data_IF_089602743548
#
_entry.id   IF_089602743548
#
_cell.length_a   1.000
_cell.length_b   1.000
_cell.length_c   1.000
_cell.angle_alpha   90.00
_cell.angle_beta   90.00
_cell.angle_gamma   90.00
#
_symmetry.space_group_name_H-M   'P 1'
#
loop_
_entity.id
_entity.type
_entity.pdbx_description
1 polymer ?
#
# COMPACT_ATOMS: atom_id res chain seq x y z
N UNK A 1 -0.53 27.99 2.62
CA UNK A 1 0.17 26.73 3.49
C UNK A 1 -0.85 26.03 4.16
N UNK A 2 -1.63 26.49 4.90
CA UNK A 2 -2.64 26.04 5.92
C UNK A 2 -3.51 25.48 4.91
N UNK A 3 -3.77 25.89 4.44
CA UNK A 3 -4.98 25.63 3.24
C UNK A 3 -4.64 24.43 2.33
N UNK A 4 -3.23 24.45 1.59
CA UNK A 4 -2.37 22.91 1.40
C UNK A 4 -2.37 21.92 2.07
N UNK A 5 -1.85 22.20 3.88
CA UNK A 5 -1.97 20.89 4.82
C UNK A 5 -3.41 20.89 4.89
N UNK A 6 -4.71 21.45 4.89
CA UNK A 6 -5.73 20.78 5.34
C UNK A 6 -6.68 20.20 4.15
N UNK A 7 -6.46 20.52 2.78
CA UNK A 7 -6.51 20.07 1.54
C UNK A 7 -6.15 18.55 1.26
N UNK A 8 -4.72 18.80 1.90
CA UNK A 8 -3.88 17.46 1.63
C UNK A 8 -4.62 16.05 2.45
N UNK A 9 -4.30 17.04 3.79
CA UNK A 9 -4.92 15.45 4.63
C UNK A 9 -6.18 15.23 4.66
N UNK A 10 -7.09 15.95 4.47
CA UNK A 10 -8.52 15.86 3.80
C UNK A 10 -8.12 14.70 2.75
N UNK A 11 -7.72 14.77 1.60
CA UNK A 11 -7.01 14.26 0.65
C UNK A 11 -7.14 12.86 0.74
N UNK A 12 -6.26 12.50 2.29
CA UNK A 12 -5.46 11.36 2.48
C UNK A 12 -6.52 10.53 3.27
N UNK A 13 -7.34 11.23 4.20
CA UNK A 13 -8.00 10.78 4.55
C UNK A 13 -9.32 10.02 3.78
N UNK A 14 -10.06 10.75 3.70
CA UNK A 14 -10.94 10.34 2.40
C UNK A 14 -10.31 9.11 1.60
N UNK A 15 -8.83 9.21 0.83
CA UNK A 15 -8.84 7.89 0.11
C UNK A 15 -8.78 7.01 1.18
N UNK A 16 -7.93 6.44 2.02
CA UNK A 16 -7.97 5.68 2.81
C UNK A 16 -8.93 5.11 3.29
N UNK A 17 -10.23 6.15 3.78
CA UNK A 17 -11.67 5.33 3.75
C UNK A 17 -12.50 5.33 2.53
N UNK A 18 -11.92 5.45 1.81
CA UNK A 18 -12.41 4.87 0.01
C UNK A 18 -11.34 3.75 -0.43
N UNK A 19 -10.47 3.53 0.18
CA UNK A 19 -9.62 2.15 -0.14
C UNK A 19 -10.16 1.13 0.81
N UNK A 20 -10.60 1.34 2.00
CA UNK A 20 -10.99 0.43 3.36
C UNK A 20 -12.32 0.18 2.55
N UNK A 21 -13.15 0.95 2.94
CA UNK A 21 -14.50 0.76 2.97
C UNK A 21 -15.63 0.41 1.77
N UNK A 22 -16.44 -0.02 2.15
CA UNK A 22 -17.53 0.09 0.89
C UNK A 22 -18.25 1.40 0.70
N UNK A 23 -18.17 2.12 1.44
CA UNK A 23 -18.99 3.37 2.24
C UNK A 23 -18.45 4.38 3.13
N UNK A 24 -18.33 5.35 2.65
CA UNK A 24 -17.66 6.54 4.08
C UNK A 24 -18.86 7.47 3.71
N UNK A 25 -18.71 8.45 4.67
CA UNK A 25 -18.98 9.94 5.02
C UNK A 25 -18.25 10.74 4.29
N UNK A 26 -18.83 11.58 3.74
CA UNK A 26 -17.39 12.79 2.59
C UNK A 26 -18.09 13.52 3.63
N UNK A 27 -16.93 14.46 4.29
CA UNK A 27 -17.34 15.44 4.85
C UNK A 27 -16.32 16.18 4.48
N UNK A 28 -16.65 17.65 4.41
CA UNK A 28 -15.66 18.69 3.78
C UNK A 28 -16.44 19.54 4.59
N UNK A 29 -15.29 21.04 4.14
CA UNK A 29 -15.49 22.65 4.49
C UNK A 29 -16.83 22.78 4.11
N UNK A 30 -17.46 22.50 2.78
CA UNK A 30 -18.92 22.67 2.44
C UNK A 30 -20.12 21.64 3.25
N UNK A 31 -19.77 21.30 4.05
CA UNK A 31 -20.57 20.23 4.64
C UNK A 31 -21.12 20.53 5.74
N UNK A 32 -22.63 20.80 5.23
CA UNK A 32 -23.49 21.24 6.63
C UNK A 32 -23.61 20.14 7.48
N UNK A 33 -22.90 20.18 8.66
CA UNK A 33 -22.55 19.46 10.04
C UNK A 33 -24.47 19.58 10.77
N UNK A 34 -25.55 20.01 10.67
CA UNK A 34 -26.32 19.80 11.19
C UNK A 34 -27.31 18.65 10.43
N UNK A 35 -27.21 19.08 9.72
CA UNK A 35 -27.57 17.40 8.77
C UNK A 35 -27.03 16.34 8.87
N UNK A 36 -25.65 16.12 9.33
CA UNK A 36 -24.86 14.91 9.41
C UNK A 36 -25.58 13.92 10.52
N UNK A 37 -25.96 12.77 10.07
CA UNK A 37 -24.52 12.01 9.39
C UNK A 37 -25.06 11.66 8.08
N UNK A 38 -26.51 12.30 7.47
CA UNK A 38 -26.62 12.18 6.13
C UNK A 38 -26.08 10.79 5.69
N UNK A 39 -26.42 10.36 3.98
CA UNK A 39 -26.26 9.44 3.82
C UNK A 39 -24.91 8.68 3.25
N UNK A 40 -24.27 8.22 3.23
CA UNK A 40 -22.66 7.57 2.97
C UNK A 40 -22.88 7.38 1.53
N UNK A 41 -21.90 8.17 1.32
CA UNK A 41 -21.27 8.05 -0.19
C UNK A 41 -20.74 6.41 -0.79
N UNK A 42 -20.73 5.73 -1.26
CA UNK A 42 -20.06 4.32 -2.53
C UNK A 42 -18.62 4.92 -2.48
N UNK A 43 -17.74 3.97 -2.12
CA UNK A 43 -16.12 4.10 -2.37
C UNK A 43 -15.33 5.32 -3.53
N UNK A 44 -16.06 4.87 -4.60
CA UNK A 44 -15.72 5.54 -5.77
C UNK A 44 -15.98 6.71 -5.65
N UNK A 45 -16.92 7.90 -5.12
CA UNK A 45 -17.22 8.67 -4.86
C UNK A 45 -16.11 9.61 -4.13
N UNK A 46 -16.47 8.66 -3.00
CA UNK A 46 -15.15 8.79 -1.49
C UNK A 46 -13.73 9.46 -2.02
N UNK A 47 -13.42 8.25 -3.33
CA UNK A 47 -12.01 8.46 -3.71
C UNK A 47 -12.13 9.64 -4.74
N UNK A 48 -13.02 9.60 -5.16
CA UNK A 48 -13.11 11.12 -6.40
C UNK A 48 -12.52 12.37 -5.24
N UNK A 49 -13.38 12.36 -4.27
CA UNK A 49 -13.54 13.39 -3.44
C UNK A 49 -12.15 13.75 -3.31
N UNK A 50 -11.19 12.47 -2.35
CA UNK A 50 -10.29 12.54 -1.96
C UNK A 50 -8.54 12.65 -2.98
N UNK A 51 -9.12 12.36 -4.31
CA UNK A 51 -8.38 13.18 -5.44
C UNK A 51 -8.71 14.52 -5.79
N UNK A 52 -9.66 15.24 -5.69
CA UNK A 52 -9.96 16.27 -5.92
C UNK A 52 -9.43 17.47 -4.80
N UNK A 53 -9.31 16.78 -3.63
CA UNK A 53 -8.72 17.17 -2.26
C UNK A 53 -7.44 17.59 -2.22
N UNK A 54 -6.83 16.31 -2.98
CA UNK A 54 -5.03 16.18 -3.33
C UNK A 54 -4.87 17.30 -4.90
N UNK A 55 -5.93 17.35 -5.60
CA UNK A 55 -5.47 18.53 -6.46
C UNK A 55 -5.56 20.19 -6.25
N UNK A 56 -6.56 20.10 -5.30
CA UNK A 56 -6.93 21.73 -4.64
C UNK A 56 -5.43 21.56 -3.78
N UNK A 57 -4.39 20.74 -2.77
CA UNK A 57 -3.72 20.87 -2.42
C UNK A 57 -2.68 21.34 -3.33
N UNK A 58 -2.38 20.58 -4.21
CA UNK A 58 -1.28 20.80 -5.99
C UNK A 58 -1.43 22.33 -5.82
N UNK A 59 -2.38 22.36 -6.78
CA UNK A 59 -2.91 24.02 -6.77
C UNK A 59 -2.74 25.20 -6.40
N UNK A 60 -3.12 25.04 -4.62
CA UNK A 60 -2.49 26.15 -3.78
C UNK A 60 -0.78 26.13 -3.35
N UNK A 61 -0.40 25.06 -3.67
CA UNK A 61 0.89 24.84 -3.95
C UNK A 61 1.68 25.47 -4.63
N UNK A 62 1.39 25.46 -5.86
CA UNK A 62 1.82 26.34 -7.31
C UNK A 62 1.57 27.80 -7.29
N UNK A 63 0.37 27.86 -6.69
CA UNK A 63 0.07 29.84 -6.29
C UNK A 63 0.84 30.22 -5.52
N UNK A 64 1.96 29.52 -4.52
CA UNK A 64 2.29 29.93 -3.51
C UNK A 64 3.06 29.39 -3.03
N UNK A 65 4.38 30.36 -2.69
CA UNK A 65 5.81 29.67 -1.70
C UNK A 65 5.74 30.29 -0.22
N UNK A 66 5.79 28.87 -0.02
CA UNK A 66 6.07 28.61 1.59
C UNK A 66 6.87 27.18 1.74
N UNK A 67 7.13 27.19 2.79
CA UNK A 67 7.70 26.04 3.90
C UNK A 67 7.09 25.10 4.97
N UNK A 68 6.66 24.47 4.69
CA UNK A 68 5.86 23.25 6.14
C UNK A 68 7.26 23.27 6.78
N UNK A 69 6.06 23.87 8.05
CA UNK A 69 6.72 23.60 9.75
C UNK A 69 7.16 22.37 9.81
N UNK A 70 8.01 22.07 10.48
CA UNK A 70 8.58 20.60 11.35
C UNK A 70 7.78 20.32 11.71
N UNK A 71 7.39 21.38 12.98
CA UNK A 71 5.89 20.70 13.79
C UNK A 71 4.86 20.33 13.30
N UNK A 72 4.83 20.67 11.80
CA UNK A 72 3.75 19.80 11.11
C UNK A 72 4.17 18.12 10.77
N UNK A 73 4.95 18.53 9.84
CA UNK A 73 5.88 17.08 9.88
C UNK A 73 6.84 16.78 10.32
N UNK A 74 7.08 16.39 11.04
CA UNK A 74 8.54 16.09 12.44
C UNK A 74 9.47 15.30 11.38
N UNK A 75 11.09 16.00 11.56
CA UNK A 75 12.06 15.37 10.88
C UNK A 75 12.08 15.93 9.53
N UNK A 76 10.71 16.74 8.70
CA UNK A 76 10.62 16.46 7.06
C UNK A 76 11.08 18.38 7.13
N UNK A 77 11.21 18.54 5.66
CA UNK A 77 11.46 19.40 5.16
C UNK A 77 10.74 20.27 3.91
N UNK A 78 9.52 20.45 3.39
CA UNK A 78 9.03 20.58 2.28
C UNK A 78 8.41 21.59 1.91
N UNK A 79 8.87 22.22 1.22
CA UNK A 79 9.08 23.83 0.18
C UNK A 79 7.22 23.39 -0.65
N UNK A 80 7.18 24.41 -1.34
CA UNK A 80 5.35 23.94 -1.42
C UNK A 80 5.44 23.52 -2.83
N UNK A 81 6.53 23.49 -3.81
CA UNK A 81 7.02 22.05 -5.17
C UNK A 81 6.80 20.78 -4.84
N UNK A 82 7.90 20.87 -3.69
CA UNK A 82 7.73 19.37 -2.99
C UNK A 82 6.57 19.25 -2.38
N UNK A 83 6.17 19.76 -1.69
CA UNK A 83 4.85 19.70 -1.43
C UNK A 83 3.60 19.19 -2.39
N UNK A 84 3.52 19.92 -3.20
CA UNK A 84 2.63 19.95 -4.56
C UNK A 84 3.05 18.10 -4.94
N UNK A 85 4.36 17.90 -5.09
CA UNK A 85 4.99 16.65 -5.77
C UNK A 85 4.28 15.65 -4.65
N UNK A 86 4.47 15.57 -3.17
CA UNK A 86 3.69 14.61 -2.37
C UNK A 86 1.82 14.32 -2.97
N UNK A 87 1.06 15.76 -2.76
CA UNK A 87 -0.26 15.62 -3.25
C UNK A 87 -0.45 14.86 -4.42
N UNK A 88 0.36 15.14 -5.38
CA UNK A 88 0.51 13.97 -6.61
C UNK A 88 0.67 12.90 -6.52
N UNK A 89 1.65 12.16 -6.03
CA UNK A 89 1.67 10.87 -5.79
C UNK A 89 0.24 10.14 -5.23
N UNK A 90 0.42 10.92 -4.27
CA UNK A 90 -0.81 10.78 -2.79
C UNK A 90 -1.89 10.48 -4.24
N UNK A 91 -2.23 11.40 -4.89
CA UNK A 91 -3.40 11.07 -5.88
C UNK A 91 -3.13 9.84 -6.73
N UNK A 92 -2.09 9.66 -7.41
CA UNK A 92 -1.47 8.38 -8.36
C UNK A 92 -2.19 7.50 -7.26
N UNK A 93 -1.88 7.19 -5.94
CA UNK A 93 -1.88 5.99 -4.92
C UNK A 93 -3.14 5.49 -4.73
N UNK A 94 -3.87 7.08 -4.42
CA UNK A 94 -5.54 6.43 -4.20
C UNK A 94 -6.40 6.15 -5.56
N UNK A 95 -5.86 6.35 -6.89
CA UNK A 95 -6.52 6.30 -8.10
C UNK A 95 -6.00 4.45 -8.19
N UNK A 96 -5.01 3.94 -8.18
CA UNK A 96 -4.41 2.63 -8.41
C UNK A 96 -4.83 1.44 -7.74
N UNK A 97 -5.02 2.21 -6.35
CA UNK A 97 -4.76 1.07 -4.97
C UNK A 97 -6.61 1.24 -5.04
N UNK A 98 -7.29 1.89 -5.19
CA UNK A 98 -8.90 1.49 -5.25
C UNK A 98 -9.55 1.15 -6.00
N UNK A 99 -9.09 0.03 -7.19
CA UNK A 99 -9.62 -1.13 -7.91
C UNK A 99 -10.20 -2.14 -7.02
N UNK A 100 -11.36 -3.01 -6.66
CA UNK A 100 -11.45 -3.93 -5.97
C UNK A 100 -11.28 -5.19 -6.96
N UNK A 101 -11.19 -5.26 -7.77
CA UNK A 101 -10.84 -6.55 -9.16
C UNK A 101 -10.41 -5.60 -10.20
N UNK A 102 -9.85 -7.02 -11.27
CA UNK A 102 -9.00 -6.39 -12.48
C UNK A 102 -9.84 -5.83 -13.09
N UNK A 103 -10.96 -5.65 -12.95
CA UNK A 103 -12.00 -4.81 -13.99
C UNK A 103 -12.45 -3.56 -13.82
N UNK A 104 -11.89 -3.25 -12.73
CA UNK A 104 -11.92 -2.00 -12.10
C UNK A 104 -10.47 -1.94 -12.54
N UNK A 105 -9.73 -2.07 -12.34
CA UNK A 105 -8.41 -1.52 -12.63
C UNK A 105 -7.82 -1.71 -14.05
N UNK A 106 -8.53 -2.46 -14.72
CA UNK A 106 -8.67 -1.67 -16.39
C UNK A 106 -9.30 -0.79 -16.33
N UNK A 107 -10.18 -0.54 -15.95
CA UNK A 107 -11.09 0.92 -16.46
C UNK A 107 -10.66 2.43 -14.90
N UNK A 108 -9.73 1.86 -14.53
CA UNK A 108 -8.97 2.92 -13.81
C UNK A 108 -8.53 4.20 -15.04
N UNK A 109 -8.57 5.46 -14.54
CA UNK A 109 -8.07 6.48 -15.37
C UNK A 109 -6.61 6.37 -15.07
N UNK A 110 -5.78 5.96 -16.05
CA UNK A 110 -4.08 5.50 -16.52
C UNK A 110 -3.71 6.89 -16.43
N UNK A 111 -4.01 7.71 -17.70
CA UNK A 111 -3.84 8.72 -17.81
C UNK A 111 -3.22 9.53 -16.90
N UNK A 112 -4.24 10.31 -15.99
CA UNK A 112 -4.56 10.49 -14.88
C UNK A 112 -2.78 10.13 -14.06
N UNK A 113 -3.09 8.91 -13.64
CA UNK A 113 -1.80 8.24 -12.92
C UNK A 113 -0.64 8.89 -13.75
N UNK A 114 -0.42 8.70 -14.58
CA UNK A 114 0.70 8.82 -15.40
C UNK A 114 0.88 10.70 -15.49
N UNK A 115 0.29 11.25 -15.29
CA UNK A 115 0.15 12.74 -15.46
C UNK A 115 0.71 12.88 -14.07
N UNK A 116 -0.08 12.62 -12.77
CA UNK A 116 0.54 12.49 -11.00
C UNK A 116 2.11 12.01 -11.00
N UNK A 117 1.89 10.58 -11.27
CA UNK A 117 3.26 10.19 -10.53
C UNK A 117 4.40 10.54 -11.59
N UNK A 118 4.18 11.24 -13.18
CA UNK A 118 5.52 12.04 -13.92
C UNK A 118 6.07 13.40 -12.70
N UNK A 119 4.75 13.94 -11.81
CA UNK A 119 5.14 15.04 -11.32
C UNK A 119 4.84 14.59 -9.78
N UNK A 120 5.39 13.63 -9.39
CA UNK A 120 5.50 13.06 -7.80
C UNK A 120 6.74 13.12 -7.66
N UNK A 121 6.67 12.59 -6.20
CA UNK A 121 7.58 13.01 -5.20
C UNK A 121 9.23 12.53 -6.04
N UNK A 122 10.38 13.60 -5.44
CA UNK A 122 11.40 12.83 -5.88
C UNK A 122 12.41 12.55 -4.53
N UNK A 123 11.83 12.33 -3.41
CA UNK A 123 12.12 12.25 -2.40
C UNK A 123 11.26 10.94 -1.65
N UNK A 124 11.88 10.42 -0.29
CA UNK A 124 10.74 9.18 0.27
C UNK A 124 10.29 10.54 1.22
N UNK A 125 8.57 10.47 1.63
CA UNK A 125 8.26 11.17 3.01
C UNK A 125 8.16 10.07 4.08
N UNK A 126 9.23 10.84 5.00
CA UNK A 126 9.28 9.66 5.95
C UNK A 126 9.54 10.81 7.38
N UNK A 127 8.31 10.70 7.47
CA UNK A 127 8.27 11.54 9.21
C UNK A 127 8.69 11.01 10.10
N UNK A 128 9.35 11.44 11.17
CA UNK A 128 10.30 10.94 12.27
C UNK A 128 9.50 10.61 13.14
N UNK A 129 9.14 9.47 13.08
CA UNK A 129 8.41 8.49 14.33
C UNK A 129 9.13 8.60 15.61
N UNK A 130 8.06 9.12 16.44
CA UNK A 130 8.73 8.76 17.71
C UNK A 130 7.95 8.50 19.32
N UNK A 131 6.79 7.22 18.43
CA UNK A 131 5.72 6.78 19.37
C UNK A 131 4.86 8.03 20.02
N UNK A 132 4.99 9.31 19.84
CA UNK A 132 4.22 10.10 20.48
C UNK A 132 3.46 11.37 19.62
N UNK A 133 4.84 12.05 19.13
CA UNK A 133 4.43 13.02 18.52
C UNK A 133 4.26 12.86 16.42
N UNK A 134 4.75 11.50 15.96
CA UNK A 134 4.28 10.36 14.65
C UNK A 134 4.58 9.23 15.17
N UNK A 135 3.41 8.73 15.29
CA UNK A 135 2.72 7.38 16.04
C UNK A 135 2.20 6.75 14.60
N UNK A 136 2.84 5.69 14.26
CA UNK A 136 2.42 4.45 13.26
C UNK A 136 2.22 2.99 14.13
N UNK A 137 1.09 2.63 14.80
CA UNK A 137 0.86 1.23 15.23
C UNK A 137 1.37 0.59 14.35
N UNK A 138 1.34 0.21 13.22
CA UNK A 138 1.75 -0.79 11.97
C UNK A 138 3.25 -0.58 11.93
N UNK A 139 3.83 0.70 11.60
CA UNK A 139 5.39 0.59 11.84
C UNK A 139 5.70 0.15 13.43
N UNK A 140 5.37 0.34 14.38
CA UNK A 140 5.55 0.27 15.16
C UNK A 140 5.97 -1.29 15.62
N UNK A 141 4.84 -2.37 15.52
CA UNK A 141 4.49 -3.37 15.61
C UNK A 141 4.85 -4.33 14.23
N UNK A 142 5.18 -4.05 13.14
CA UNK A 142 5.75 -4.38 11.98
C UNK A 142 7.12 -4.82 12.39
N UNK A 143 7.88 -4.02 13.10
CA UNK A 143 9.50 -4.02 13.41
C UNK A 143 9.81 -5.74 14.43
N UNK A 144 8.46 -5.58 15.49
CA UNK A 144 8.67 -6.17 16.76
C UNK A 144 8.89 -8.00 16.23
N UNK A 145 10.16 -8.61 16.77
CA UNK A 145 9.98 -10.13 16.39
C UNK A 145 8.82 -10.94 16.68
N UNK A 146 8.34 -10.68 17.20
CA UNK A 146 7.20 -11.43 17.72
C UNK A 146 5.83 -11.20 16.97
N UNK A 147 6.10 -10.47 15.92
CA UNK A 147 4.23 -9.77 15.62
C UNK A 147 4.42 -10.24 13.52
N UNK A 148 5.77 -10.28 13.37
CA UNK A 148 6.39 -9.60 11.71
C UNK A 148 6.56 -11.12 10.66
N UNK A 149 6.23 -12.38 11.25
CA UNK A 149 6.28 -12.93 9.88
C UNK A 149 5.91 -12.52 8.89
N UNK A 150 6.86 -12.83 7.77
CA UNK A 150 6.88 -12.54 6.37
C UNK A 150 6.20 -13.79 5.73
N UNK A 151 4.61 -13.19 4.67
CA UNK A 151 4.00 -14.58 4.31
C UNK A 151 4.28 -15.08 3.20
N UNK A 152 4.70 -16.43 3.61
CA UNK A 152 5.13 -17.05 2.37
C UNK A 152 5.25 -17.05 1.06
N UNK A 153 3.94 -16.44 0.77
CA UNK A 153 4.12 -15.96 -0.47
C UNK A 153 5.26 -14.80 -1.27
N UNK A 154 5.37 -14.20 -0.30
CA UNK A 154 6.71 -13.26 -0.35
C UNK A 154 7.82 -13.56 -0.49
N UNK A 155 7.68 -14.48 0.29
CA UNK A 155 9.39 -15.20 0.50
C UNK A 155 9.83 -15.84 -0.61
N UNK A 156 8.72 -17.06 -1.55
CA UNK A 156 8.60 -17.65 -2.72
C UNK A 156 8.90 -17.25 -3.81
N UNK A 157 8.16 -15.49 -3.91
CA UNK A 157 8.45 -14.56 -4.78
C UNK A 157 10.13 -14.36 -4.54
N UNK A 158 10.62 -14.38 -3.52
CA UNK A 158 12.39 -13.68 -3.44
C UNK A 158 12.96 -15.02 -3.76
N UNK A 159 12.49 -16.67 -3.39
CA UNK A 159 13.17 -17.53 -4.20
C UNK A 159 12.35 -18.47 -4.52
N UNK A 160 11.89 -19.07 -5.30
CA UNK A 160 10.85 -19.24 -5.97
C UNK A 160 11.15 -20.78 -6.09
N UNK A 161 12.33 -21.45 -5.64
CA UNK A 161 12.38 -22.67 -4.66
C UNK A 161 11.56 -22.73 -3.31
N UNK A 162 11.36 -21.99 -2.39
CA UNK A 162 10.58 -21.82 -1.53
C UNK A 162 8.75 -22.14 -1.47
N UNK A 163 8.47 -22.86 -0.80
CA UNK A 163 7.07 -23.13 -0.89
C UNK A 163 6.07 -21.46 -0.99
N UNK A 164 5.20 -21.24 -1.47
CA UNK A 164 4.19 -20.10 -1.37
C UNK A 164 3.45 -19.98 -0.33
N UNK A 165 3.02 -21.36 0.30
CA UNK A 165 1.88 -21.71 1.27
C UNK A 165 2.19 -22.99 1.91
N UNK A 166 2.36 -23.26 3.01
CA UNK A 166 2.08 -24.73 3.40
C UNK A 166 1.36 -25.78 2.98
N UNK A 167 1.29 -26.92 2.67
CA UNK A 167 0.76 -27.79 1.62
C UNK A 167 -0.63 -28.28 2.32
N UNK A 168 -0.23 -28.63 3.60
CA UNK A 168 -1.52 -29.03 4.27
C UNK A 168 -0.79 -28.87 6.00
N UNK A 169 -1.69 -28.87 7.10
CA UNK A 169 -1.71 -28.70 8.36
C UNK A 169 -0.87 -29.38 8.92
N UNK A 170 -0.42 -30.63 8.52
CA UNK A 170 0.33 -31.80 9.40
C UNK A 170 1.86 -31.31 8.97
N UNK A 171 2.26 -30.38 7.89
CA UNK A 171 3.18 -30.21 7.48
C UNK A 171 3.87 -29.18 8.18
N UNK A 172 3.30 -28.04 9.37
CA UNK A 172 3.52 -26.90 9.14
C UNK A 172 4.75 -26.66 10.33
N UNK A 173 4.89 -27.53 11.09
CA UNK A 173 5.93 -28.14 12.30
C UNK A 173 7.39 -28.11 11.58
N UNK A 174 7.31 -28.28 10.11
CA UNK A 174 8.31 -28.97 9.17
C UNK A 174 8.80 -27.44 8.54
N UNK A 175 9.51 -26.54 8.86
CA UNK A 175 9.79 -25.34 8.49
C UNK A 175 10.75 -25.83 7.60
N UNK A 176 11.23 -24.80 5.88
CA UNK A 176 11.69 -25.04 5.21
C UNK A 176 13.17 -24.72 5.40
N UNK A 177 14.04 -24.85 5.27
CA UNK A 177 15.27 -24.76 5.50
C UNK A 177 15.68 -23.08 4.99
N UNK A 178 16.26 -22.41 5.58
CA UNK A 178 17.01 -21.29 5.15
C UNK A 178 17.49 -20.97 3.81
N UNK A 179 16.92 -19.82 2.99
CA UNK A 179 18.02 -19.68 1.66
C UNK A 179 19.37 -19.36 2.24
N UNK A 180 20.48 -20.13 1.71
CA UNK A 180 21.72 -20.03 2.42
C UNK A 180 22.74 -19.15 1.15
N UNK A 181 22.27 -19.30 0.04
CA UNK A 181 23.09 -19.28 -1.10
C UNK A 181 22.54 -18.54 -2.06
N UNK A 182 23.22 -17.65 -2.65
CA UNK A 182 22.77 -16.79 -4.17
C UNK A 182 22.70 -17.61 -5.09
N UNK A 183 21.81 -17.68 -5.86
CA UNK A 183 21.95 -18.23 -6.93
C UNK A 183 20.88 -17.87 -8.07
N UNK A 184 20.73 -18.14 -9.32
CA UNK A 184 20.08 -17.62 -10.35
C UNK A 184 19.06 -17.17 -9.90
N UNK A 185 18.09 -16.31 -10.37
CA UNK A 185 16.61 -16.02 -10.25
C UNK A 185 16.28 -15.95 -8.46
N UNK A 186 17.14 -16.07 -7.47
CA UNK A 186 17.09 -15.72 -6.02
C UNK A 186 16.67 -14.18 -5.93
N UNK A 187 16.12 -13.28 -5.18
CA UNK A 187 16.42 -12.16 -5.02
C UNK A 187 17.41 -11.76 -4.00
N UNK A 188 18.17 -11.15 -3.96
CA UNK A 188 18.99 -11.00 -3.35
C UNK A 188 18.77 -10.51 -1.85
N UNK A 189 17.63 -9.28 -2.10
CA UNK A 189 17.13 -9.02 -0.69
C UNK A 189 16.34 -9.94 0.23
N UNK A 190 16.25 -10.82 -0.18
CA UNK A 190 15.99 -12.06 1.30
C UNK A 190 17.67 -12.43 2.18
N UNK A 191 18.28 -11.81 1.86
CA UNK A 191 19.53 -11.67 2.89
C UNK A 191 19.93 -10.43 3.20
N UNK A 192 19.74 -9.21 2.88
CA UNK A 192 19.88 -8.20 3.05
C UNK A 192 18.80 -7.76 3.86
N UNK A 193 17.56 -7.52 3.53
CA UNK A 193 16.58 -6.89 4.16
C UNK A 193 15.56 -8.02 4.74
N UNK A 194 15.77 -9.23 4.72
CA UNK A 194 15.11 -10.07 5.65
C UNK A 194 15.76 -11.10 6.56
N UNK A 195 15.56 -11.51 7.88
CA UNK A 195 15.94 -12.14 8.14
C UNK A 195 14.87 -13.71 8.79
N UNK A 196 15.86 -14.70 8.45
CA UNK A 196 15.01 -16.15 8.88
C UNK A 196 15.28 -16.21 10.39
N UNK A 197 14.16 -16.39 11.32
CA UNK A 197 14.45 -17.01 12.58
C UNK A 197 14.00 -18.23 12.45
N UNK A 198 14.91 -18.71 13.85
CA UNK A 198 14.65 -20.17 14.23
C UNK A 198 13.48 -21.00 14.58
N UNK A 199 12.40 -19.78 14.97
CA UNK A 199 11.14 -20.25 15.57
C UNK A 199 10.42 -19.06 14.67
N UNK A 200 8.69 -19.38 14.61
CA UNK A 200 7.96 -18.63 14.45
C UNK A 200 7.13 -18.41 15.68
N UNK A 201 6.41 -17.17 15.68
CA UNK A 201 5.45 -16.64 16.88
C UNK A 201 4.24 -16.45 16.10
N UNK A 202 3.88 -17.17 15.43
CA UNK A 202 2.25 -17.42 15.18
C UNK A 202 1.54 -18.29 15.59
N UNK A 203 0.07 -18.21 15.31
CA UNK A 203 -1.14 -19.37 16.04
C UNK A 203 -1.59 -19.86 15.32
N UNK A 204 -1.20 -21.55 15.44
CA UNK A 204 -2.25 -22.43 14.23
C UNK A 204 -3.52 -22.06 13.82
N UNK A 205 -4.33 -21.98 15.34
CA UNK A 205 -5.52 -21.91 15.00
C UNK A 205 -5.98 -20.00 14.18
N UNK A 206 -4.90 -19.65 13.84
CA UNK A 206 -5.08 -18.30 12.99
C UNK A 206 -4.78 -18.38 11.51
N UNK A 207 -4.29 -19.48 11.18
CA UNK A 207 -4.03 -19.97 9.89
C UNK A 207 -2.36 -19.36 9.67
N UNK A 208 -1.71 -20.19 10.23
CA UNK A 208 -0.08 -20.60 9.96
C UNK A 208 0.25 -20.60 8.80
N UNK A 209 -0.49 -21.50 7.79
CA UNK A 209 0.01 -22.06 6.23
C UNK A 209 0.36 -20.79 5.54
N UNK A 210 0.31 -19.62 5.78
CA UNK A 210 0.58 -18.50 5.06
C UNK A 210 2.06 -17.95 5.81
N UNK A 211 2.29 -18.18 6.74
CA UNK A 211 3.52 -17.27 8.05
C UNK A 211 4.62 -18.68 7.42
N UNK A 212 5.61 -17.57 7.25
CA UNK A 212 7.47 -18.33 7.11
C UNK A 212 8.06 -17.94 8.37
N UNK A 213 9.10 -18.18 8.40
CA UNK A 213 10.33 -17.94 9.36
C UNK A 213 11.06 -16.68 9.46
N UNK A 214 10.34 -16.16 8.33
CA UNK A 214 11.60 -14.54 7.60
C UNK A 214 10.42 -13.66 7.72
N UNK A 215 11.23 -12.34 8.39
CA UNK A 215 10.58 -10.96 8.85
C UNK A 215 11.51 -10.09 8.01
N UNK A 216 10.89 -9.21 7.65
CA UNK A 216 11.37 -8.09 7.20
C UNK A 216 11.83 -7.04 8.52
N UNK A 217 13.30 -7.11 7.94
CA UNK A 217 14.42 -6.05 9.36
C UNK A 217 15.49 -4.67 8.31
N UNK A 218 14.50 -4.61 7.96
CA UNK A 218 14.92 -3.27 7.07
C UNK A 218 14.86 -1.93 7.92
N UNK A 219 14.04 -1.90 8.62
CA UNK A 219 13.61 -1.14 9.64
C UNK A 219 14.05 -1.03 11.10
N UNK A 220 14.98 -1.97 11.02
CA UNK A 220 15.29 -2.74 12.75
C UNK A 220 16.00 -1.43 13.47
N UNK A 221 16.87 -0.74 12.79
CA UNK A 221 17.11 0.51 14.07
C UNK A 221 16.02 1.63 14.90
N UNK A 222 14.55 1.24 14.17
CA UNK A 222 13.23 1.93 14.74
C UNK A 222 13.28 1.13 16.18
N UNK A 223 13.82 -0.82 16.34
CA UNK A 223 13.46 -1.48 17.48
C UNK A 223 14.71 -1.22 18.77
N UNK A 224 15.77 -0.19 17.95
CA UNK A 224 16.54 0.42 18.80
C UNK A 224 16.58 1.33 19.28
N UNK A 225 16.02 2.52 19.12
CA UNK A 225 16.26 4.15 19.18
C UNK A 225 14.49 4.48 19.69
N UNK A 226 13.61 3.37 18.83
CA UNK A 226 12.51 3.83 18.85
C UNK A 226 11.80 5.60 18.14
N UNK A 227 12.99 5.98 17.70
CA UNK A 227 12.76 7.50 17.26
C UNK A 227 13.46 7.21 15.43
N UNK A 228 13.12 6.83 14.57
CA UNK A 228 13.43 7.33 13.30
C UNK A 228 12.63 7.63 12.31
N UNK A 229 12.74 8.18 10.80
CA UNK A 229 12.04 8.36 10.02
C UNK A 229 11.80 7.41 9.48
N UNK A 230 10.38 7.23 9.09
CA UNK A 230 9.37 5.58 9.11
C UNK A 230 8.79 6.48 7.62
N UNK A 231 8.70 5.79 6.46
CA UNK A 231 8.49 5.92 5.61
C UNK A 231 6.86 5.71 5.29
N UNK A 232 6.03 6.58 4.78
CA UNK A 232 4.94 6.77 4.16
C UNK A 232 4.40 6.49 3.04
N UNK A 233 5.44 7.03 2.30
CA UNK A 233 5.28 6.94 0.72
C UNK A 233 7.16 7.16 0.22
N UNK A 234 7.12 5.90 0.00
CA UNK A 234 8.88 6.02 -0.54
C UNK A 234 8.69 6.28 -1.97
N UNK A 235 9.92 6.90 -2.25
CA UNK A 235 10.49 7.86 -4.09
C UNK A 235 10.00 6.21 -4.37
N UNK A 236 10.60 5.36 -4.74
CA UNK A 236 10.46 4.08 -4.94
C UNK A 236 8.94 3.83 -5.67
N UNK A 237 8.29 4.07 -4.59
CA UNK A 237 6.82 3.36 -5.09
C UNK A 237 5.82 4.26 -5.92
N UNK A 238 6.51 5.60 -5.96
CA UNK A 238 5.84 6.80 -7.15
C UNK A 238 6.67 6.18 -8.42
N UNK A 239 7.56 5.43 -8.44
CA UNK A 239 8.10 5.48 -9.73
C UNK A 239 7.69 4.08 -9.80
N UNK A 240 7.01 3.12 -9.32
CA UNK A 240 6.40 1.71 -9.82
C UNK A 240 4.79 1.96 -10.20
N UNK A 241 4.13 3.33 -9.38
CA UNK A 241 3.55 4.10 -9.86
C UNK A 241 3.31 4.32 -11.22
N UNK A 242 4.23 4.89 -11.31
CA UNK A 242 4.52 6.14 -12.95
C UNK A 242 4.71 4.64 -14.03
N UNK A 243 5.93 3.38 -13.44
CA UNK A 243 6.15 2.60 -14.53
C UNK A 243 4.61 2.01 -14.90
N UNK A 244 3.60 1.18 -14.11
CA UNK A 244 2.27 1.05 -14.03
C UNK A 244 1.81 1.91 -15.22
N UNK A 245 1.63 2.91 -15.07
CA UNK A 245 0.39 3.70 -15.81
C UNK A 245 1.33 4.35 -17.28
N UNK A 246 2.48 4.33 -17.35
CA UNK A 246 3.79 3.87 -18.29
C UNK A 246 2.74 2.72 -18.95
N UNK A 247 2.85 1.49 -19.09
CA UNK A 247 2.61 0.20 -19.33
C UNK A 247 1.28 0.38 -19.67
N UNK A 248 0.42 0.60 -18.93
CA UNK A 248 -1.10 0.95 -19.17
C UNK A 248 -1.52 1.91 -20.65
N UNK A 249 -0.57 2.95 -20.84
CA UNK A 249 -0.88 3.76 -21.12
C UNK A 249 0.13 3.86 -23.04
N UNK A 250 0.60 2.35 -23.17
CA UNK A 250 0.86 2.34 -23.70
C UNK A 250 2.48 2.64 -24.22
N UNK A 251 3.49 2.99 -22.92
CA UNK A 251 4.97 3.38 -22.58
C UNK A 251 5.53 2.26 -22.53
N UNK A 252 5.99 1.28 -22.80
CA UNK A 252 6.09 -0.03 -22.30
C UNK A 252 7.87 0.22 -22.60
N UNK A 253 8.27 0.74 -23.15
CA UNK A 253 10.05 0.87 -23.47
C UNK A 253 10.04 2.03 -21.86
N UNK A 254 9.63 2.75 -21.62
CA UNK A 254 9.70 3.89 -20.43
C UNK A 254 9.50 3.16 -19.26
N UNK A 255 8.23 2.59 -19.01
CA UNK A 255 7.73 1.45 -17.93
C UNK A 255 9.02 0.03 -17.81
N UNK A 256 9.50 -0.55 -18.71
CA UNK A 256 10.71 -1.03 -18.59
C UNK A 256 11.96 -0.57 -18.06
N UNK A 257 12.61 0.75 -18.52
CA UNK A 257 13.46 1.69 -18.17
C UNK A 257 13.05 1.56 -16.48
N UNK A 258 11.96 2.12 -16.08
CA UNK A 258 12.27 2.62 -14.98
C UNK A 258 11.84 1.52 -13.87
N UNK A 259 11.41 0.05 -13.88
CA UNK A 259 11.83 -0.89 -13.40
C UNK A 259 13.53 -1.81 -13.69
N UNK A 260 14.05 -1.44 -14.43
CA UNK A 260 15.31 -2.17 -14.68
C UNK A 260 16.19 -1.10 -14.40
N UNK A 261 15.94 -0.01 -13.79
CA UNK A 261 16.72 1.16 -12.84
C UNK A 261 16.04 0.94 -11.42
N UNK A 262 15.55 0.18 -10.91
CA UNK A 262 14.91 -0.03 -9.90
C UNK A 262 15.33 -1.18 -8.65
N UNK A 263 15.14 -1.26 -7.63
CA UNK A 263 16.27 -2.11 -6.63
C UNK A 263 15.77 -3.30 -6.73
N UNK A 264 14.94 -3.89 -7.69
CA UNK A 264 14.72 -5.14 -8.31
C UNK A 264 16.28 -5.80 -9.09
N UNK A 265 16.62 -5.19 -9.91
CA UNK A 265 18.10 -4.86 -10.36
C UNK A 265 19.07 -4.83 -9.58
N UNK A 266 19.02 -3.71 -9.22
CA UNK A 266 20.32 -2.67 -8.28
C UNK A 266 20.25 -3.47 -6.88
N UNK A 267 19.32 -3.64 -6.41
CA UNK A 267 19.49 -4.61 -4.78
C UNK A 267 19.41 -6.37 -4.96
N UNK A 268 18.22 -6.01 -5.51
CA UNK A 268 17.70 -8.11 -5.52
C UNK A 268 18.74 -9.00 -7.01
N UNK A 269 19.41 -8.03 -7.55
CA UNK A 269 20.35 -8.66 -8.74
C UNK A 269 18.99 -9.39 -9.76
N UNK A 270 18.25 -9.12 -10.06
CA UNK A 270 16.92 -10.14 -10.96
C UNK A 270 17.40 -9.38 -12.24
N UNK A 271 17.14 -9.87 -13.11
CA UNK A 271 17.60 -9.54 -14.38
C UNK A 271 16.34 -8.58 -14.81
N UNK A 272 16.57 -7.62 -15.77
CA UNK A 272 15.88 -6.87 -16.62
C UNK A 272 14.88 -7.92 -16.91
N UNK A 273 13.67 -6.80 -16.98
CA UNK A 273 12.39 -7.09 -17.74
C UNK A 273 12.64 -6.80 -19.45
N UNK A 274 12.03 -7.54 -20.21
CA UNK A 274 11.84 -7.52 -21.32
C UNK A 274 10.93 -6.55 -21.18
N UNK A 275 11.07 -5.48 -22.82
CA UNK A 275 9.82 -4.83 -22.91
C UNK A 275 8.43 -5.25 -23.46
N UNK A 276 7.90 -6.09 -22.54
CA UNK A 276 6.85 -6.70 -22.64
C UNK A 276 5.45 -6.64 -21.81
N UNK A 277 4.24 -6.07 -21.84
CA UNK A 277 3.59 -5.97 -20.72
C UNK A 277 3.26 -6.83 -19.85
N UNK A 278 3.16 -8.37 -20.03
CA UNK A 278 2.68 -9.19 -19.04
C UNK A 278 4.45 -9.51 -18.00
N UNK A 279 5.54 -9.35 -18.40
CA UNK A 279 6.63 -9.19 -17.69
C UNK A 279 6.71 -7.67 -16.85
N UNK A 280 6.50 -6.73 -17.62
CA UNK A 280 6.48 -5.21 -16.94
C UNK A 280 5.79 -5.36 -15.49
N UNK A 281 4.18 -5.85 -15.50
CA UNK A 281 3.07 -6.00 -15.02
C UNK A 281 3.89 -7.33 -13.74
N UNK A 282 4.09 -8.28 -13.97
CA UNK A 282 5.02 -9.63 -13.05
C UNK A 282 5.99 -8.63 -12.14
N UNK A 283 6.66 -7.81 -12.82
CA UNK A 283 7.97 -7.09 -12.11
C UNK A 283 7.47 -6.04 -11.09
N UNK A 284 5.80 -5.34 -11.78
CA UNK A 284 5.56 -4.13 -10.51
C UNK A 284 4.82 -5.05 -9.22
N UNK A 285 4.21 -6.14 -10.02
CA UNK A 285 3.25 -6.99 -8.41
C UNK A 285 4.65 -7.09 -7.30
N UNK A 286 5.65 -7.91 -8.31
CA UNK A 286 6.81 -8.71 -7.15
C UNK A 286 7.40 -7.55 -6.52
N UNK A 287 7.70 -6.31 -7.13
CA UNK A 287 8.48 -4.73 -6.05
C UNK A 287 7.49 -4.45 -5.37
N UNK A 288 6.49 -4.28 -5.28
CA UNK A 288 5.45 -3.70 -4.17
C UNK A 288 4.96 -5.04 -3.19
N UNK A 289 5.05 -6.33 -3.61
CA UNK A 289 5.78 -7.38 -2.13
C UNK A 289 6.34 -7.15 -1.59
N UNK A 290 7.47 -7.66 -2.58
CA UNK A 290 8.66 -7.22 -1.57
C UNK A 290 9.75 -5.83 -1.54
N UNK A 291 9.74 -4.39 -2.12
CA UNK A 291 10.21 -3.82 -2.31
C UNK A 291 9.53 -2.88 -1.25
N UNK A 292 8.36 -2.49 -1.22
CA UNK A 292 7.73 -1.49 -0.32
C UNK A 292 7.04 -2.41 0.67
N UNK A 293 7.66 -3.74 1.33
CA UNK A 293 7.17 -4.17 2.47
C UNK A 293 7.51 -3.43 3.65
N UNK A 294 6.41 -3.06 4.61
CA UNK A 294 6.74 -2.36 5.67
C UNK A 294 6.57 -0.81 5.22
N UNK A 295 6.48 -0.75 3.99
CA UNK A 295 6.06 0.99 3.60
C UNK A 295 4.66 1.44 3.43
N UNK A 296 4.11 2.15 4.03
CA UNK A 296 2.68 2.83 3.89
C UNK A 296 1.81 1.71 4.08
N UNK A 297 0.35 2.40 4.54
CA UNK A 297 -0.47 1.44 4.90
C UNK A 297 -1.31 0.44 3.78
N UNK A 298 -1.44 -1.07 3.78
CA UNK A 298 -2.47 -2.03 2.98
C UNK A 298 -1.47 -2.07 1.51
N UNK A 299 -0.40 -1.75 1.47
CA UNK A 299 -0.37 -1.15 -0.10
C UNK A 299 -0.13 -3.25 -0.41
N UNK A 300 0.10 -4.03 -0.20
CA UNK A 300 0.13 -5.88 -0.57
C UNK A 300 -1.29 -6.06 -0.88
N UNK A 301 -2.25 -5.70 -0.04
CA UNK A 301 -3.46 -5.94 0.25
C UNK A 301 -4.31 -5.24 -0.99
N UNK A 302 -4.25 -4.18 -1.46
CA UNK A 302 -4.56 -3.26 -2.28
C UNK A 302 -4.08 -3.85 -4.02
N UNK A 303 -3.06 -3.78 -4.08
CA UNK A 303 -2.12 -4.92 -4.87
C UNK A 303 -2.86 -6.11 -5.35
N UNK A 304 -2.90 -7.18 -4.37
CA UNK A 304 -3.57 -8.24 -5.09
C UNK A 304 -4.95 -7.83 -5.05
N UNK A 305 -5.67 -7.33 -4.26
CA UNK A 305 -7.12 -7.16 -4.77
C UNK A 305 -7.15 -6.62 -6.31
N UNK A 306 -6.58 -5.67 -6.56
CA UNK A 306 -7.08 -4.99 -7.73
C UNK A 306 -6.31 -6.07 -9.16
N UNK A 307 -5.74 -6.87 -8.73
CA UNK A 307 -4.95 -8.44 -9.45
C UNK A 307 -6.17 -9.65 -9.93
N UNK A 308 -6.70 -9.72 -8.46
CA UNK A 308 -8.02 -10.37 -8.18
C UNK A 308 -6.72 -11.88 -7.79
N UNK A 309 -6.14 -11.64 -7.18
CA UNK A 309 -4.36 -12.59 -6.16
C UNK A 309 -4.85 -11.95 -4.59
N UNK A 310 -5.81 -11.98 -4.42
CA UNK A 310 -5.98 -11.86 -2.68
C UNK A 310 -6.86 -13.75 -3.01
N UNK A 311 -6.55 -14.34 -1.71
CA UNK A 311 -6.93 -15.62 -1.62
C UNK A 311 -8.32 -15.60 -1.30
N UNK A 312 -9.28 -16.71 -1.81
CA UNK A 312 -10.46 -17.51 -1.66
C UNK A 312 -10.87 -16.70 -0.23
N UNK A 313 -12.25 -15.98 -0.34
CA UNK A 313 -12.53 -15.54 0.92
C UNK A 313 -12.32 -14.77 1.49
N UNK A 314 -11.34 -13.85 0.78
CA UNK A 314 -11.14 -12.49 1.53
C UNK A 314 -11.84 -11.28 0.96
N UNK A 315 -12.48 -10.94 1.98
CA UNK A 315 -13.19 -9.51 1.52
C UNK A 315 -12.46 -8.69 0.81
N UNK A 316 -12.80 -8.05 -0.26
CA UNK A 316 -12.39 -6.73 -0.75
C UNK A 316 -12.79 -5.58 -0.41
N UNK A 317 -13.17 -5.34 0.80
CA UNK A 317 -13.56 -4.05 1.27
C UNK A 317 -14.42 -4.29 2.67
N UNK A 318 -14.34 -3.97 3.70
CA UNK A 318 -15.24 -3.90 4.66
C UNK A 318 -16.33 -2.85 5.12
N UNK A 319 -17.81 -3.07 5.62
CA UNK A 319 -18.82 -2.58 5.58
C UNK A 319 -18.34 -1.57 6.98
N UNK A 320 -19.35 -0.52 7.05
CA UNK A 320 -19.40 0.79 8.09
C UNK A 320 -19.59 -0.01 9.07
N UNK A 321 -19.02 -0.08 10.15
CA UNK A 321 -18.76 -0.81 11.08
C UNK A 321 -20.13 -1.03 11.79
N UNK A 322 -20.84 -1.65 12.71
CA UNK A 322 -22.09 -1.92 13.36
C UNK A 322 -22.13 -1.27 14.15
N UNK A 323 -21.45 -0.62 15.17
CA UNK A 323 -21.71 -0.32 15.78
C UNK A 323 -21.79 1.47 15.46
N UNK A 324 -21.18 1.63 14.22
CA UNK A 324 -21.18 3.25 14.00
C UNK A 324 -22.55 3.28 12.94
N UNK A 325 -23.14 1.92 12.41
CA UNK A 325 -24.62 2.18 11.60
C UNK A 325 -25.51 2.52 13.09
N UNK A 326 -25.37 2.00 14.71
CA UNK A 326 -26.39 1.87 15.17
C UNK A 326 -26.40 3.11 16.24
N UNK A 327 -25.32 4.05 16.32
CA UNK A 327 -25.17 4.91 16.60
C UNK A 327 -25.79 6.18 15.40
N UNK A 328 -25.83 6.24 14.66
CA UNK A 328 -26.44 6.38 13.31
C UNK A 328 -28.27 6.17 12.84
N UNK A 329 -28.43 5.46 13.73
CA UNK A 329 -29.72 4.24 13.54
C UNK A 329 -29.66 3.95 12.09
N UNK A 330 -29.26 3.36 11.94
CA UNK A 330 -29.02 2.75 9.95
C UNK A 330 -28.89 1.21 10.15
N UNK A 331 -29.62 0.53 9.43
CA UNK A 331 -29.49 -0.71 9.21
C UNK A 331 -28.28 -1.08 9.38
N UNK A 332 -28.38 -2.43 9.46
CA UNK A 332 -27.00 -3.00 9.69
C UNK A 332 -26.67 -4.01 8.26
N UNK A 333 -25.71 -4.37 7.94
CA UNK A 333 -25.33 -5.06 6.34
C UNK A 333 -24.15 -5.64 6.31
N UNK A 334 -23.85 -6.53 5.55
CA UNK A 334 -22.32 -7.35 5.91
C UNK A 334 -21.68 -6.95 4.91
N UNK A 335 -20.61 -8.10 4.58
CA UNK A 335 -19.04 -8.08 3.73
C UNK A 335 -20.21 -7.85 2.19
N UNK A 336 -19.40 -7.53 1.35
CA UNK A 336 -19.54 -7.47 -0.13
C UNK A 336 -21.08 -6.46 -0.40
N UNK A 337 -21.09 -5.68 0.67
CA UNK A 337 -22.50 -4.77 0.33
C UNK A 337 -23.74 -4.58 0.98
N UNK A 338 -24.10 -4.10 0.20
CA UNK A 338 -25.74 -4.98 0.34
C UNK A 338 -26.53 -5.75 -0.18
N UNK A 339 -25.54 -6.53 -1.21
CA UNK A 339 -26.00 -7.96 -1.39
C UNK A 339 -25.48 -9.05 -0.79
N UNK A 340 -24.25 -8.60 -0.05
CA UNK A 340 -23.60 -9.68 0.80
C UNK A 340 -24.25 -10.91 1.80
N UNK A 341 -24.48 -11.80 1.82
CA UNK A 341 -24.55 -12.90 2.72
C UNK A 341 -23.73 -13.61 3.61
N UNK A 342 -23.96 -13.92 4.64
CA UNK A 342 -22.95 -14.48 5.52
C UNK A 342 -22.39 -15.51 4.89
N UNK A 343 -21.25 -15.84 5.04
CA UNK A 343 -20.43 -16.96 4.31
C UNK A 343 -20.34 -17.10 2.96
N UNK A 344 -20.33 -16.10 1.92
CA UNK A 344 -20.54 -15.78 0.61
C UNK A 344 -18.89 -15.59 0.50
N UNK A 345 -18.41 -16.07 -0.08
CA UNK A 345 -17.37 -15.92 -0.57
C UNK A 345 -17.03 -14.79 -1.97
N UNK A 346 -16.52 -13.61 -1.59
CA UNK A 346 -16.43 -12.52 -2.07
C UNK A 346 -14.85 -12.00 -2.93
N UNK A 347 -14.47 -12.60 -2.75
CA UNK A 347 -13.03 -13.09 -3.55
C UNK A 347 -13.09 -12.88 -4.55
N UNK A 348 -12.18 -12.30 -5.95
CA UNK A 348 -12.75 -12.67 -7.34
C UNK A 348 -11.38 -13.56 -7.96
N UNK A 349 -10.51 -14.27 -7.32
CA UNK A 349 -9.83 -14.67 -7.59
C UNK A 349 -8.83 -15.87 -6.47
N UNK A 350 -7.40 -15.96 -6.66
CA UNK A 350 -6.92 -15.96 -5.83
C UNK A 350 -5.32 -16.73 -5.80
N UNK A 351 -4.54 -16.66 -5.27
CA UNK A 351 -3.35 -18.36 -5.24
C UNK A 351 -3.39 -19.06 -4.09
#
# INVERSE_FOLDING_TARGET
>A
MTEAMARFVQGVCLGYLGLVYDKAFIVTDETELSKMPGTPSPWREVINTAVSSLEKAAEVCSNSNFTIPSKWLPGEQWNSGEFKRLANSFAARMIVYSSRNKTDDIAANWEKVYEYASDGIEKDFAPLADDDTWYSSYHSYANYLSYTATDMYVVNMMDPAMPSRWVDENTWDILPEPVTTHKDGVDDRIFTDFQYLNSCSFRPDRGYYLFSCYRCKRFDQYLQTETEPMPEFRKVENDYLLAEAAAKTGKLQEAADIINSSPRVTRGGLPPVPVEMDSIMEAIHHERMVELMNTGFGIQFFQMRKENKLQPGSPLHYPIPGSQLEIMNMDYYTFGGETGMPGTDFSTGGW
#
